data_IF_684063077234
#
_entry.id   IF_684063077234
#
_cell.length_a   1.000
_cell.length_b   1.000
_cell.length_c   1.000
_cell.angle_alpha   90.00
_cell.angle_beta   90.00
_cell.angle_gamma   90.00
#
_symmetry.space_group_name_H-M   'P 1'
#
loop_
_entity.id
_entity.type
_entity.pdbx_description
1 polymer ?
#
# COMPACT_ATOMS: atom_id res chain seq x y z
N UNK A 1 56.57 91.18 -7.16
CA UNK A 1 57.10 91.04 -8.72
C UNK A 1 56.27 90.14 -9.22
N UNK A 2 55.41 90.56 -10.72
CA UNK A 2 54.48 89.86 -11.58
C UNK A 2 55.76 88.66 -12.37
N UNK A 3 55.67 87.27 -13.09
CA UNK A 3 54.74 87.40 -13.86
C UNK A 3 54.10 85.56 -13.71
N UNK A 4 52.77 85.54 -14.16
CA UNK A 4 52.03 84.34 -14.66
C UNK A 4 53.04 83.95 -16.20
N UNK A 5 52.67 83.88 -16.93
CA UNK A 5 51.32 82.59 -17.00
C UNK A 5 51.84 81.41 -18.21
N UNK A 6 50.84 80.40 -18.61
CA UNK A 6 50.36 79.26 -19.71
C UNK A 6 50.58 77.84 -19.01
N UNK A 7 49.98 77.25 -19.33
CA UNK A 7 49.15 76.58 -20.60
C UNK A 7 47.90 75.32 -20.28
N UNK A 8 46.41 75.26 -20.35
CA UNK A 8 46.52 73.99 -20.41
C UNK A 8 46.73 73.54 -21.96
N UNK A 9 46.05 72.36 -22.47
CA UNK A 9 45.22 71.84 -22.58
C UNK A 9 44.64 71.27 -22.48
N UNK A 10 42.95 71.14 -23.44
CA UNK A 10 42.44 69.97 -23.20
C UNK A 10 42.22 68.52 -23.79
N UNK A 11 41.65 67.72 -23.23
CA UNK A 11 41.07 66.53 -23.78
C UNK A 11 40.42 65.12 -23.31
N UNK A 12 39.49 64.77 -23.98
CA UNK A 12 38.91 63.47 -23.72
C UNK A 12 38.96 62.64 -23.02
N UNK A 13 37.65 62.11 -22.18
CA UNK A 13 36.49 61.18 -22.51
C UNK A 13 37.42 59.91 -22.51
N UNK A 14 36.81 59.29 -21.32
CA UNK A 14 36.36 57.75 -21.43
C UNK A 14 35.89 57.53 -20.50
N UNK A 15 34.67 57.21 -20.68
CA UNK A 15 33.55 56.38 -19.02
C UNK A 15 33.92 55.36 -19.49
N UNK A 16 34.36 54.86 -18.28
CA UNK A 16 34.29 54.11 -17.59
C UNK A 16 33.29 53.01 -17.03
N UNK A 17 32.44 52.13 -17.54
CA UNK A 17 31.51 51.47 -16.78
C UNK A 17 31.86 50.71 -16.13
N UNK A 18 31.47 51.12 -14.07
CA UNK A 18 30.87 50.25 -13.44
C UNK A 18 30.45 49.15 -13.54
N UNK A 19 30.32 48.08 -14.18
CA UNK A 19 30.22 47.02 -14.04
C UNK A 19 29.46 46.41 -12.35
N UNK A 20 28.58 46.79 -11.56
CA UNK A 20 28.63 46.47 -10.22
C UNK A 20 28.13 45.14 -10.44
N UNK A 21 28.45 43.84 -10.33
CA UNK A 21 28.07 42.90 -10.58
C UNK A 21 27.45 42.63 -8.80
N UNK A 22 26.26 42.38 -8.68
CA UNK A 22 25.35 41.90 -8.21
C UNK A 22 25.60 40.30 -8.11
N UNK A 23 26.33 39.26 -7.10
CA UNK A 23 26.43 38.52 -6.54
C UNK A 23 24.78 37.85 -6.07
N UNK A 24 23.63 37.74 -6.39
CA UNK A 24 22.90 37.01 -5.87
C UNK A 24 22.85 35.72 -5.29
N UNK A 25 23.55 36.12 -3.63
CA UNK A 25 23.55 34.77 -2.61
C UNK A 25 22.44 34.17 -2.70
N UNK A 26 21.48 33.30 -3.32
CA UNK A 26 20.78 32.58 -3.22
C UNK A 26 20.84 31.47 -2.11
N UNK A 27 20.58 31.75 -0.69
CA UNK A 27 20.28 30.71 0.47
C UNK A 27 19.78 29.59 -0.12
N UNK A 28 20.09 28.59 -0.12
CA UNK A 28 19.14 27.08 -0.43
C UNK A 28 18.76 27.26 1.60
N UNK A 29 17.50 27.42 1.72
CA UNK A 29 16.97 26.92 3.20
C UNK A 29 16.49 25.24 2.55
N UNK A 30 17.76 24.53 2.90
CA UNK A 30 17.56 23.21 3.07
C UNK A 30 16.77 23.07 4.44
N UNK A 31 15.27 23.06 4.05
CA UNK A 31 14.41 22.52 5.55
C UNK A 31 14.81 21.41 5.51
N UNK A 32 15.31 21.19 6.99
CA UNK A 32 15.31 20.01 7.77
C UNK A 32 13.97 19.30 7.92
N UNK A 33 13.41 18.40 7.54
CA UNK A 33 12.40 17.86 8.14
C UNK A 33 12.34 17.48 9.29
N UNK A 34 12.44 18.20 10.36
CA UNK A 34 12.52 17.60 11.82
C UNK A 34 11.60 16.25 11.62
N UNK A 35 12.40 15.23 11.91
CA UNK A 35 11.53 14.06 12.55
C UNK A 35 10.80 14.27 13.28
N UNK A 36 9.52 13.76 13.56
CA UNK A 36 8.39 14.01 14.24
C UNK A 36 8.65 12.60 15.43
N UNK A 37 9.03 12.86 16.57
CA UNK A 37 9.03 12.03 17.88
C UNK A 37 8.11 10.66 17.55
N UNK A 38 8.61 9.70 17.66
CA UNK A 38 7.32 8.72 17.78
C UNK A 38 6.35 9.36 18.81
N UNK A 39 5.18 8.71 18.82
CA UNK A 39 4.00 8.31 20.04
C UNK A 39 3.94 7.41 20.41
N UNK A 40 4.43 7.47 22.02
CA UNK A 40 4.56 5.64 22.79
C UNK A 40 3.34 5.73 22.92
N UNK A 41 2.60 4.73 23.27
CA UNK A 41 1.17 4.46 24.04
C UNK A 41 1.23 3.26 24.34
N UNK A 42 1.12 3.10 25.58
CA UNK A 42 1.32 1.87 26.37
C UNK A 42 -0.15 1.46 27.70
N UNK A 43 -1.14 2.56 27.59
CA UNK A 43 -2.17 2.41 27.97
C UNK A 43 -3.08 1.23 26.60
N UNK A 44 -3.69 0.26 27.76
CA UNK A 44 -4.07 -1.27 26.89
C UNK A 44 -5.01 -0.75 25.45
N UNK A 45 -5.56 0.07 25.00
CA UNK A 45 -6.69 0.10 24.73
C UNK A 45 -5.99 1.73 23.98
N UNK A 46 -4.77 2.33 24.10
CA UNK A 46 -4.38 3.47 23.59
C UNK A 46 -4.42 3.71 22.24
N UNK A 47 -4.74 4.62 21.61
CA UNK A 47 -4.87 4.48 19.90
C UNK A 47 -4.15 6.04 19.66
N UNK A 48 -3.41 6.31 18.34
CA UNK A 48 -4.02 7.47 17.88
C UNK A 48 -4.27 7.22 16.42
N UNK A 49 -3.75 8.59 15.98
CA UNK A 49 -4.08 8.19 14.16
C UNK A 49 -2.61 9.09 13.43
N UNK A 50 -2.92 8.01 12.37
CA UNK A 50 -1.60 8.14 11.22
C UNK A 50 -1.70 8.77 10.42
N UNK A 51 -1.36 9.55 9.05
CA UNK A 51 -1.29 9.87 7.70
C UNK A 51 -2.78 10.43 7.97
N UNK A 52 -3.23 10.83 8.95
CA UNK A 52 -5.20 11.70 9.02
C UNK A 52 -5.92 11.02 8.82
N UNK A 53 -5.86 9.83 8.42
CA UNK A 53 -6.33 8.31 7.76
C UNK A 53 -6.96 7.02 8.51
N UNK A 54 -5.57 6.29 9.52
CA UNK A 54 -5.28 5.16 9.72
C UNK A 54 -5.70 5.49 11.18
N UNK A 55 -6.28 4.43 12.08
CA UNK A 55 -5.71 4.25 13.10
C UNK A 55 -4.71 3.55 13.97
N UNK A 56 -3.97 3.71 14.28
CA UNK A 56 -2.97 2.73 15.17
C UNK A 56 -3.35 2.70 16.94
N UNK A 57 -3.31 0.99 17.48
CA UNK A 57 -3.76 0.76 18.54
C UNK A 57 -2.72 -0.05 19.14
N UNK A 58 -2.61 -0.08 20.70
CA UNK A 58 -2.43 -0.64 21.41
C UNK A 58 -2.85 -2.38 21.15
N UNK A 59 -3.77 -2.15 21.77
CA UNK A 59 -5.02 -3.19 21.99
C UNK A 59 -4.60 -4.76 22.56
N UNK A 60 -3.99 -4.15 23.49
CA UNK A 60 -3.78 -5.42 25.04
C UNK A 60 -4.65 -5.96 26.07
N UNK A 61 -5.36 -7.01 25.54
CA UNK A 61 -6.62 -7.86 26.34
C UNK A 61 -5.87 -8.82 27.38
N UNK A 62 -5.30 -9.88 26.91
CA UNK A 62 -5.26 -10.89 27.26
C UNK A 62 -4.22 -11.42 28.24
N UNK A 63 -3.23 -9.71 28.66
CA UNK A 63 -2.66 -9.77 29.52
C UNK A 63 -2.51 -8.56 30.64
N UNK A 64 -2.20 -8.84 31.69
CA UNK A 64 -1.73 -7.27 32.33
C UNK A 64 -0.73 -6.78 32.51
N UNK A 65 0.24 -7.46 31.74
CA UNK A 65 1.88 -6.86 31.81
C UNK A 65 2.19 -6.06 30.82
N UNK A 66 3.15 -5.30 31.03
CA UNK A 66 2.82 -3.57 29.76
C UNK A 66 3.43 -4.12 28.48
N UNK A 67 2.54 -3.02 27.91
CA UNK A 67 3.00 -3.79 25.89
C UNK A 67 2.94 -2.21 25.71
N UNK A 68 4.08 -1.56 25.11
CA UNK A 68 3.86 -0.07 24.42
C UNK A 68 4.02 -0.45 23.05
N UNK A 69 3.94 0.26 22.07
CA UNK A 69 4.16 0.63 20.80
C UNK A 69 4.92 1.91 20.98
N UNK A 70 5.56 2.33 19.86
CA UNK A 70 6.53 3.60 19.30
C UNK A 70 5.35 3.79 18.16
N UNK A 71 5.05 4.96 17.61
CA UNK A 71 3.91 5.20 16.48
C UNK A 71 4.27 6.07 15.79
N UNK A 72 4.97 6.04 14.73
CA UNK A 72 5.57 7.56 13.58
C UNK A 72 3.88 7.61 12.29
N UNK A 73 4.12 8.39 11.42
CA UNK A 73 3.37 8.81 10.37
C UNK A 73 3.51 6.96 9.32
N UNK A 74 4.25 6.46 9.42
CA UNK A 74 4.39 5.11 8.04
C UNK A 74 3.64 3.82 8.85
N UNK A 75 3.78 3.96 10.37
CA UNK A 75 3.63 2.48 11.12
C UNK A 75 3.49 2.52 12.77
N UNK A 76 3.83 1.41 13.29
CA UNK A 76 4.39 1.24 14.57
C UNK A 76 5.46 -0.08 15.10
N UNK A 77 5.80 0.47 16.01
CA UNK A 77 7.08 -0.64 16.78
C UNK A 77 6.44 -0.93 17.80
N UNK A 78 6.29 -2.31 18.28
CA UNK A 78 5.65 -2.70 19.81
C UNK A 78 7.63 -2.73 20.00
N UNK A 79 7.56 -1.52 20.72
CA UNK A 79 9.02 -1.19 22.12
C UNK A 79 9.38 -1.99 23.33
N UNK A 80 7.94 -2.73 23.29
CA UNK A 80 7.99 -3.46 24.92
C UNK A 80 6.55 -4.37 24.96
N UNK A 81 6.68 -5.69 25.02
CA UNK A 81 6.21 -6.81 25.32
C UNK A 81 6.38 -7.98 26.63
N UNK A 82 5.69 -7.14 27.83
CA UNK A 82 5.98 -8.34 28.89
C UNK A 82 5.12 -9.57 29.35
N UNK A 83 5.50 -10.01 29.74
CA UNK A 83 4.90 -11.10 30.23
C UNK A 83 4.46 -12.58 29.15
N UNK A 84 4.12 -13.22 29.63
CA UNK A 84 3.83 -14.76 28.27
C UNK A 84 2.04 -15.16 28.55
N UNK A 85 1.71 -15.68 27.78
CA UNK A 85 0.64 -16.52 27.34
C UNK A 85 0.78 -18.26 27.06
N UNK A 86 0.26 -19.13 27.48
CA UNK A 86 -0.04 -20.09 26.30
C UNK A 86 -0.03 -20.11 24.88
N UNK A 87 0.68 -20.73 24.18
CA UNK A 87 0.71 -20.54 22.74
C UNK A 87 -0.42 -21.43 21.74
N UNK A 88 -1.02 -22.56 22.89
CA UNK A 88 -2.46 -23.19 22.36
C UNK A 88 -3.55 -22.15 23.34
N UNK A 89 -3.31 -21.21 23.31
CA UNK A 89 -4.45 -19.78 23.90
C UNK A 89 -4.50 -19.04 23.42
N UNK A 90 -5.67 -18.11 23.72
CA UNK A 90 -5.19 -16.56 23.22
C UNK A 90 -3.99 -15.69 22.99
N UNK A 91 -3.84 -14.54 21.97
CA UNK A 91 -2.61 -13.86 22.34
C UNK A 91 -2.92 -13.33 23.50
N UNK A 92 -1.91 -12.10 23.75
CA UNK A 92 -1.58 -11.25 24.90
C UNK A 92 -2.30 -10.50 24.05
N UNK A 93 -2.44 -9.96 22.73
CA UNK A 93 -2.67 -8.40 22.24
C UNK A 93 -3.11 -8.48 20.93
N UNK A 94 -3.22 -7.87 20.10
CA UNK A 94 -3.71 -7.37 18.41
C UNK A 94 -3.12 -5.94 18.24
N UNK A 95 -1.63 -5.26 18.69
CA UNK A 95 -1.29 -4.20 18.07
C UNK A 95 -1.23 -3.62 16.75
N UNK A 96 -2.19 -3.04 16.42
CA UNK A 96 -2.26 -3.04 14.67
C UNK A 96 -2.87 -1.89 14.21
N UNK A 97 -2.85 -1.56 12.90
CA UNK A 97 -2.94 -0.09 12.52
C UNK A 97 -3.98 -0.80 11.46
N UNK A 98 -5.18 -0.09 10.88
CA UNK A 98 -6.13 -0.04 10.47
C UNK A 98 -6.78 1.05 9.93
N UNK A 99 -7.69 0.76 8.64
CA UNK A 99 -9.19 1.47 7.74
C UNK A 99 -10.68 0.86 8.23
N UNK A 100 -11.12 2.08 8.62
CA UNK A 100 -12.27 1.05 9.02
C UNK A 100 -12.69 1.39 10.88
N UNK A 101 -13.71 0.71 10.92
CA UNK A 101 -14.36 0.87 12.63
C UNK A 101 -13.93 -0.42 13.28
N UNK A 102 -13.61 -0.39 14.55
CA UNK A 102 -13.10 -1.43 15.33
C UNK A 102 -13.72 -0.71 17.23
N UNK A 103 -15.02 -0.99 17.73
CA UNK A 103 -14.98 -0.73 18.94
C UNK A 103 -15.79 0.37 19.03
N UNK A 104 -16.33 1.66 17.87
CA UNK A 104 -16.69 2.44 17.87
C UNK A 104 -15.95 3.52 17.83
N UNK A 105 -14.32 3.26 17.52
CA UNK A 105 -12.87 3.71 16.96
C UNK A 105 -13.33 3.72 15.45
N UNK A 106 -13.18 5.04 14.66
CA UNK A 106 -13.35 4.49 13.45
C UNK A 106 -12.65 5.62 13.09
N UNK A 107 -11.15 5.13 11.70
CA UNK A 107 -10.70 5.73 10.93
C UNK A 107 -11.22 6.74 10.70
N UNK A 108 -10.88 7.89 10.63
CA UNK A 108 -11.05 8.96 9.66
C UNK A 108 -11.03 9.33 8.35
N UNK A 109 -12.35 9.41 7.64
CA UNK A 109 -12.96 9.60 6.31
C UNK A 109 -12.75 8.70 5.74
N UNK A 110 -12.66 7.46 6.73
CA UNK A 110 -12.78 6.20 5.99
C UNK A 110 -14.23 5.91 5.06
N UNK A 111 -14.04 5.19 4.11
CA UNK A 111 -15.62 4.61 3.59
C UNK A 111 -15.88 3.42 4.28
N UNK A 112 -15.37 2.82 4.81
CA UNK A 112 -15.93 1.67 5.96
C UNK A 112 -17.10 1.97 7.16
N UNK A 113 -18.19 1.05 7.55
CA UNK A 113 -18.27 -0.20 6.49
C UNK A 113 -18.87 -0.04 5.37
N UNK A 114 -18.59 -1.11 4.14
CA UNK A 114 -19.06 -1.03 2.91
C UNK A 114 -19.66 -2.11 2.51
N UNK A 115 -20.55 -1.98 1.85
CA UNK A 115 -21.54 -3.27 0.83
C UNK A 115 -20.80 -4.15 0.04
N UNK A 116 -20.57 -5.67 0.28
CA UNK A 116 -19.71 -6.09 -0.59
C UNK A 116 -19.60 -5.68 -2.60
N UNK A 117 -21.07 -6.18 -2.24
CA UNK A 117 -21.25 -5.99 -3.59
C UNK A 117 -21.15 -4.71 -4.17
N UNK A 118 -20.77 -3.39 -3.61
CA UNK A 118 -20.49 -2.19 -4.14
C UNK A 118 -18.85 -1.94 -4.21
N UNK A 119 -18.21 -2.98 -3.56
CA UNK A 119 -16.65 -2.08 -3.78
C UNK A 119 -16.29 -3.48 -4.70
N UNK A 120 -15.88 -2.24 -5.18
CA UNK A 120 -15.23 -2.61 -7.06
C UNK A 120 -13.97 -3.38 -6.84
N UNK A 121 -12.78 -2.44 -5.85
CA UNK A 121 -11.29 -3.24 -4.96
C UNK A 121 -11.34 -2.75 -4.15
N UNK A 122 -10.65 -3.24 -2.99
CA UNK A 122 -10.02 -2.78 -1.91
C UNK A 122 -8.37 -3.17 -1.53
N UNK A 123 -7.81 -2.20 -2.49
CA UNK A 123 -5.69 -2.42 -2.78
C UNK A 123 -5.35 -1.83 -1.37
N UNK A 124 -4.56 -2.84 -0.65
CA UNK A 124 -4.15 -2.73 0.46
C UNK A 124 -2.62 -3.36 0.32
N UNK A 125 -1.62 -2.56 0.98
CA UNK A 125 -0.17 -2.96 1.36
C UNK A 125 0.23 -2.96 2.43
N UNK A 126 1.46 -3.55 2.79
CA UNK A 126 1.83 -3.90 3.74
C UNK A 126 3.31 -3.78 3.66
N UNK A 127 4.21 -3.82 4.93
CA UNK A 127 5.78 -3.26 5.32
C UNK A 127 5.68 -3.82 6.89
N UNK A 128 6.58 -5.56 7.03
CA UNK A 128 6.87 -5.62 8.43
C UNK A 128 8.27 -5.88 8.72
N UNK A 129 9.02 -5.69 9.80
CA UNK A 129 9.74 -5.97 10.47
C UNK A 129 9.58 -7.18 11.34
N UNK A 130 10.17 -8.54 11.38
CA UNK A 130 10.40 -10.09 12.02
C UNK A 130 11.17 -9.89 13.69
N UNK A 131 10.86 -10.77 13.90
CA UNK A 131 11.85 -10.82 15.40
C UNK A 131 11.92 -12.36 15.94
N UNK A 132 12.92 -12.97 15.99
CA UNK A 132 12.93 -14.76 15.89
C UNK A 132 13.15 -15.21 17.51
N UNK A 133 13.04 -14.05 18.58
CA UNK A 133 12.89 -14.79 20.27
C UNK A 133 11.92 -14.47 20.83
N UNK A 134 10.65 -14.45 20.11
CA UNK A 134 9.51 -14.60 20.43
C UNK A 134 8.08 -15.47 19.76
N UNK A 135 7.04 -15.17 20.32
CA UNK A 135 6.20 -16.57 19.66
C UNK A 135 4.77 -15.68 19.24
N UNK A 136 4.78 -15.44 18.28
CA UNK A 136 3.74 -14.67 17.35
C UNK A 136 3.07 -15.07 15.76
N UNK A 137 2.05 -14.78 15.55
CA UNK A 137 1.64 -14.14 14.10
C UNK A 137 1.68 -12.60 13.69
N UNK A 138 2.06 -12.13 12.72
CA UNK A 138 2.26 -11.34 11.58
C UNK A 138 0.96 -11.61 11.19
N UNK A 139 -0.51 -11.05 11.53
CA UNK A 139 -1.89 -10.93 10.59
C UNK A 139 -2.24 -9.74 9.99
N UNK A 140 -2.83 -10.02 8.30
CA UNK A 140 -4.38 -8.75 8.59
C UNK A 140 -5.20 -9.64 9.19
N UNK A 141 -6.40 -9.01 9.54
CA UNK A 141 -7.93 -9.21 10.05
C UNK A 141 -8.55 -8.34 9.25
N UNK A 142 -9.26 -9.36 8.72
CA UNK A 142 -10.20 -8.42 7.63
C UNK A 142 -11.78 -9.05 8.26
N UNK A 143 -12.73 -7.96 8.43
CA UNK A 143 -14.00 -7.60 9.18
C UNK A 143 -15.11 -7.86 8.29
N UNK A 144 -15.72 -9.30 8.46
CA UNK A 144 -17.24 -9.40 7.69
C UNK A 144 -18.63 -8.97 8.53
N UNK A 145 -19.16 -8.45 8.44
CA UNK A 145 -20.55 -8.73 9.14
C UNK A 145 -22.20 -8.62 8.25
N UNK A 146 -23.24 -9.20 8.47
CA UNK A 146 -24.35 -8.77 7.43
C UNK A 146 -24.79 -7.65 7.70
N UNK A 147 -24.53 -6.60 8.40
CA UNK A 147 -25.19 -5.26 9.14
C UNK A 147 -24.03 -4.49 9.04
N UNK A 148 -24.19 -2.86 8.60
CA UNK A 148 -22.99 -2.07 8.81
C UNK A 148 -22.22 -1.87 10.06
N UNK A 149 -21.67 -2.68 10.83
CA UNK A 149 -21.15 -2.94 12.43
C UNK A 149 -20.22 -1.49 12.44
N UNK A 150 -20.17 -0.93 13.13
CA UNK A 150 -18.87 0.05 13.93
C UNK A 150 -18.54 -0.45 14.98
N UNK A 151 -19.44 -1.22 15.99
CA UNK A 151 -19.35 -1.66 17.36
C UNK A 151 -19.50 -2.94 17.51
N UNK A 152 -18.30 -3.42 18.53
CA UNK A 152 -18.56 -5.11 19.04
C UNK A 152 -18.41 -6.08 17.88
N UNK A 153 -18.78 -7.27 18.32
CA UNK A 153 -17.78 -8.42 17.74
C UNK A 153 -18.43 -8.61 16.18
N UNK A 154 -17.69 -8.60 14.59
CA UNK A 154 -18.39 -8.73 13.57
C UNK A 154 -18.53 -10.33 13.11
N UNK A 155 -19.03 -10.59 12.63
CA UNK A 155 -20.03 -12.45 12.18
C UNK A 155 -18.83 -13.36 12.00
N UNK A 156 -18.02 -12.58 10.68
CA UNK A 156 -16.91 -13.17 10.29
C UNK A 156 -15.48 -12.37 10.33
N UNK A 157 -14.08 -13.14 10.97
CA UNK A 157 -12.98 -12.79 10.46
C UNK A 157 -12.26 -13.53 9.68
N UNK A 158 -11.57 -12.97 8.79
CA UNK A 158 -10.25 -13.69 7.69
C UNK A 158 -9.45 -13.17 8.16
N UNK A 159 -8.32 -14.15 8.18
CA UNK A 159 -6.82 -13.76 9.04
C UNK A 159 -6.20 -14.07 7.42
N UNK A 160 -4.84 -13.56 7.61
CA UNK A 160 -4.06 -13.20 6.59
C UNK A 160 -2.68 -13.47 7.40
N UNK A 161 -2.04 -14.87 8.11
CA UNK A 161 -0.86 -15.14 8.74
C UNK A 161 0.25 -14.15 7.76
N UNK A 162 1.17 -13.86 7.95
CA UNK A 162 2.38 -13.61 6.91
C UNK A 162 3.26 -14.37 7.56
N UNK A 163 3.24 -14.54 8.53
CA UNK A 163 4.42 -15.05 9.69
C UNK A 163 4.14 -15.79 10.44
N UNK A 164 4.27 -16.73 11.10
CA UNK A 164 4.43 -17.27 12.52
C UNK A 164 5.77 -17.65 13.26
N UNK A 165 5.68 -17.45 14.58
CA UNK A 165 7.36 -18.07 14.95
C UNK A 165 6.83 -18.56 16.26
N UNK A 166 7.12 -20.03 16.72
CA UNK A 166 6.60 -20.33 18.00
C UNK A 166 5.36 -21.56 17.47
N UNK A 167 5.06 -22.02 18.63
CA UNK A 167 4.02 -23.30 18.41
C UNK A 167 2.45 -22.65 18.51
N UNK A 168 2.42 -21.36 17.59
CA UNK A 168 0.97 -20.93 17.49
C UNK A 168 0.32 -21.49 16.05
N UNK A 169 -0.62 -22.03 15.92
CA UNK A 169 -1.49 -22.15 14.98
C UNK A 169 -2.93 -20.95 14.80
N UNK A 170 -3.72 -21.10 13.84
CA UNK A 170 -5.01 -20.42 13.59
C UNK A 170 -6.04 -21.18 14.44
N UNK A 171 -6.93 -20.39 14.89
CA UNK A 171 -8.30 -21.31 15.36
C UNK A 171 -8.72 -22.16 14.48
N UNK A 172 -9.08 -23.27 14.99
CA UNK A 172 -10.37 -24.50 14.49
C UNK A 172 -9.04 -25.32 13.82
N UNK A 173 -9.07 -25.71 12.46
CA UNK A 173 -8.32 -27.12 12.34
C UNK A 173 -8.11 -26.74 10.55
N UNK A 174 -6.91 -27.40 9.64
CA UNK A 174 -6.95 -26.92 8.30
C UNK A 174 -7.96 -27.89 7.45
N UNK A 175 -8.02 -27.18 6.62
CA UNK A 175 -9.56 -27.15 4.90
C UNK A 175 -8.58 -27.65 4.68
N UNK A 176 -7.60 -27.55 4.03
CA UNK A 176 -6.92 -27.74 2.62
C UNK A 176 -5.92 -26.62 2.41
N UNK A 177 -5.39 -26.69 1.04
CA UNK A 177 -5.03 -24.90 0.68
C UNK A 177 -5.49 -24.54 -0.93
N UNK A 178 -5.72 -23.10 -0.92
CA UNK A 178 -6.09 -22.22 -1.73
C UNK A 178 -4.90 -21.28 -2.51
N UNK A 179 -5.24 -21.58 -3.80
CA UNK A 179 -4.16 -20.16 -4.28
C UNK A 179 -5.14 -18.71 -4.54
N UNK A 180 -5.07 -17.51 -3.69
CA UNK A 180 -5.78 -16.44 -3.48
C UNK A 180 -4.49 -15.48 -3.79
N UNK A 181 -5.15 -14.62 -4.53
CA UNK A 181 -4.14 -13.17 -4.90
C UNK A 181 -3.03 -13.62 -5.62
N UNK A 182 -2.49 -14.30 -6.17
CA UNK A 182 -1.56 -15.10 -6.97
C UNK A 182 -0.53 -16.09 -5.81
N UNK A 183 -1.07 -15.66 -4.57
CA UNK A 183 -0.16 -16.69 -3.28
C UNK A 183 -0.91 -18.24 -3.12
N UNK A 184 -0.12 -19.37 -2.83
CA UNK A 184 -0.82 -20.43 -1.80
C UNK A 184 -0.60 -19.97 -0.54
N UNK A 185 -1.44 -20.68 0.09
CA UNK A 185 -2.25 -20.26 1.23
C UNK A 185 -2.98 -22.09 2.17
N UNK A 186 -2.10 -21.83 2.93
CA UNK A 186 -2.90 -23.04 3.74
C UNK A 186 -3.90 -22.48 4.64
N UNK A 187 -4.72 -23.36 4.40
CA UNK A 187 -5.90 -22.59 5.00
C UNK A 187 -6.92 -23.64 6.22
N UNK A 188 -7.18 -22.44 7.07
CA UNK A 188 -8.16 -23.29 8.24
C UNK A 188 -9.70 -22.66 8.73
N UNK A 189 -9.93 -23.21 8.61
CA UNK A 189 -11.72 -22.91 9.34
C UNK A 189 -12.02 -23.30 10.65
N UNK A 190 -12.84 -22.43 11.76
CA UNK A 190 -13.18 -22.75 13.01
C UNK A 190 -14.06 -21.80 13.16
N UNK A 191 -13.94 -21.42 14.71
CA UNK A 191 -14.52 -20.68 15.35
C UNK A 191 -14.40 -20.13 16.87
N UNK A 192 -14.50 -18.89 17.23
CA UNK A 192 -13.63 -18.54 18.75
C UNK A 192 -14.77 -18.56 19.65
N UNK A 193 -16.22 -19.15 19.31
CA UNK A 193 -17.20 -19.33 19.59
C UNK A 193 -18.19 -17.93 19.73
N UNK A 194 -17.59 -16.56 19.25
CA UNK A 194 -18.55 -15.42 18.75
C UNK A 194 -18.09 -14.94 17.29
N UNK A 195 -17.44 -15.01 16.62
CA UNK A 195 -16.83 -15.09 15.19
C UNK A 195 -16.86 -16.48 14.76
N UNK A 196 -16.97 -16.64 13.19
CA UNK A 196 -16.28 -17.82 12.44
C UNK A 196 -15.16 -16.89 11.95
N UNK A 197 -14.20 -18.18 11.74
CA UNK A 197 -12.42 -17.78 11.36
C UNK A 197 -12.40 -18.46 10.35
N UNK A 198 -11.76 -17.51 9.63
CA UNK A 198 -11.15 -18.27 8.02
C UNK A 198 -9.30 -17.62 7.99
N UNK A 199 -8.79 -18.59 8.27
CA UNK A 199 -7.46 -18.24 8.12
C UNK A 199 -6.58 -18.68 7.18
N UNK A 200 -5.92 -17.86 6.39
CA UNK A 200 -4.79 -18.19 5.27
C UNK A 200 -3.13 -18.03 5.76
N UNK A 201 -2.47 -19.18 6.10
CA UNK A 201 -1.24 -19.34 6.23
C UNK A 201 -0.44 -19.08 5.19
N UNK A 202 0.43 -18.49 5.20
CA UNK A 202 1.45 -18.06 4.11
C UNK A 202 2.59 -19.03 4.42
N UNK A 203 3.01 -20.35 3.34
CA UNK A 203 4.16 -21.41 3.82
C UNK A 203 5.55 -20.70 4.25
N UNK A 204 6.10 -19.53 4.19
CA UNK A 204 6.98 -18.80 4.33
C UNK A 204 6.73 -17.04 4.51
N UNK A 205 7.62 -16.46 5.55
CA UNK A 205 7.05 -15.30 5.93
C UNK A 205 7.24 -14.02 4.44
N UNK A 206 6.22 -13.53 4.27
CA UNK A 206 6.13 -12.43 3.71
C UNK A 206 6.31 -10.78 4.57
N UNK A 207 7.52 -10.69 3.99
CA UNK A 207 7.69 -9.14 5.18
C UNK A 207 7.52 -7.95 4.30
N UNK A 208 6.88 -7.66 2.86
CA UNK A 208 6.17 -6.89 2.34
C UNK A 208 5.40 -7.43 0.77
N UNK A 209 3.81 -6.96 0.97
CA UNK A 209 3.14 -6.87 -0.80
C UNK A 209 1.83 -6.34 -0.67
N UNK A 210 1.67 -6.45 -1.63
CA UNK A 210 0.56 -5.29 -2.44
C UNK A 210 -0.83 -6.48 -2.58
N UNK A 211 -1.92 -6.23 -2.40
CA UNK A 211 -2.66 -7.42 -2.60
C UNK A 211 -4.33 -6.59 -2.49
N UNK A 212 -5.26 -7.02 -3.13
CA UNK A 212 -6.31 -6.58 -3.13
C UNK A 212 -7.68 -7.36 -2.04
N UNK A 213 -7.72 -7.29 -0.85
CA UNK A 213 -8.51 -7.45 0.09
C UNK A 213 -9.61 -8.15 -0.35
N UNK A 214 -10.78 -7.57 -1.30
CA UNK A 214 -11.38 -8.71 -1.98
C UNK A 214 -11.25 -9.49 -2.52
N UNK A 215 -9.95 -10.15 -2.94
CA UNK A 215 -9.70 -11.30 -3.04
C UNK A 215 -10.39 -12.77 -2.08
N UNK A 216 -9.77 -12.15 -0.86
CA UNK A 216 -10.09 -13.12 0.23
C UNK A 216 -11.25 -12.91 0.81
N UNK A 217 -12.53 -11.68 0.47
CA UNK A 217 -13.74 -11.81 0.95
C UNK A 217 -14.14 -12.14 0.17
N UNK A 218 -14.17 -12.27 -1.43
CA UNK A 218 -14.77 -13.30 -2.36
C UNK A 218 -14.95 -15.14 -1.86
N UNK A 219 -13.66 -15.09 -1.60
CA UNK A 219 -13.01 -16.56 -0.79
C UNK A 219 -13.94 -17.02 0.07
N UNK A 220 -14.27 -16.16 1.22
CA UNK A 220 -15.18 -16.16 2.10
C UNK A 220 -16.32 -16.57 1.75
N UNK A 221 -16.93 -15.54 0.72
CA UNK A 221 -18.34 -15.78 0.23
C UNK A 221 -18.26 -17.07 -0.71
N UNK A 222 -17.44 -17.56 -1.03
CA UNK A 222 -17.81 -18.68 -1.68
C UNK A 222 -17.79 -20.04 -0.78
N UNK A 223 -16.65 -19.77 0.35
CA UNK A 223 -17.39 -21.27 1.04
C UNK A 223 -18.35 -20.95 2.32
N UNK A 224 -19.55 -20.27 1.92
CA UNK A 224 -20.71 -19.60 2.63
C UNK A 224 -20.53 -18.71 4.02
N UNK A 225 -19.10 -18.60 4.53
CA UNK A 225 -18.72 -17.83 5.70
C UNK A 225 -19.04 -16.27 5.29
N UNK A 226 -19.60 -15.73 4.47
CA UNK A 226 -20.17 -14.38 4.11
C UNK A 226 -21.22 -13.87 2.90
N UNK A 227 -21.80 -13.35 2.19
CA UNK A 227 -22.86 -13.12 1.93
C UNK A 227 -22.15 -11.84 0.42
N UNK A 228 -22.43 -11.50 -0.54
CA UNK A 228 -22.63 -10.38 -1.05
C UNK A 228 -22.70 -9.02 -0.53
N UNK A 229 -24.32 -9.25 0.35
CA UNK A 229 -24.79 -8.27 0.66
C UNK A 229 -24.04 -8.04 2.02
N UNK A 230 -23.21 -8.62 2.73
CA UNK A 230 -22.60 -8.02 3.56
C UNK A 230 -21.61 -7.00 3.74
N UNK A 231 -21.16 -6.53 5.01
CA UNK A 231 -20.31 -5.21 4.77
C UNK A 231 -18.92 -5.97 5.06
N UNK A 232 -17.87 -5.38 4.53
CA UNK A 232 -16.78 -4.92 4.89
C UNK A 232 -16.51 -3.89 5.75
N UNK A 233 -16.02 -4.37 7.07
CA UNK A 233 -16.27 -3.55 8.66
C UNK A 233 -14.99 -2.65 8.96
N UNK A 234 -13.79 -3.18 8.55
CA UNK A 234 -12.35 -3.40 9.11
C UNK A 234 -11.80 -4.10 7.96
N UNK A 235 -10.25 -3.26 7.62
CA UNK A 235 -8.87 -4.09 7.40
C UNK A 235 -7.95 -3.52 8.35
N UNK A 236 -7.29 -4.11 9.15
CA UNK A 236 -6.63 -4.10 9.94
C UNK A 236 -5.03 -5.01 10.05
N UNK A 237 -4.11 -4.92 9.82
CA UNK A 237 -2.73 -5.18 10.35
C UNK A 237 -2.00 -5.07 11.05
N UNK A 238 -1.11 -6.27 11.94
CA UNK A 238 -0.59 -6.15 13.11
C UNK A 238 0.16 -7.44 13.52
N UNK A 239 0.27 -7.84 14.58
CA UNK A 239 0.74 -9.07 15.56
C UNK A 239 0.07 -9.42 16.44
N UNK A 240 0.00 -10.71 16.66
CA UNK A 240 -0.20 -11.19 17.94
C UNK A 240 1.07 -11.95 18.88
N UNK A 241 0.88 -11.65 19.59
CA UNK A 241 2.09 -11.74 20.48
C UNK A 241 1.61 -12.56 21.30
N UNK A 242 1.99 -14.10 21.39
CA UNK A 242 1.82 -14.53 22.77
C UNK A 242 2.77 -14.88 23.82
N UNK A 243 4.39 -14.64 23.54
CA UNK A 243 5.57 -14.33 24.43
C UNK A 243 6.08 -13.40 23.77
N UNK A 244 7.24 -12.44 24.31
CA UNK A 244 7.82 -11.13 23.74
C UNK A 244 6.85 -11.07 22.70
N UNK A 245 7.69 -10.36 21.95
CA UNK A 245 7.50 -9.63 20.78
C UNK A 245 7.83 -8.33 20.40
N UNK A 246 8.36 -7.85 21.66
CA UNK A 246 9.27 -6.11 21.41
C UNK A 246 10.12 -6.37 19.88
N UNK A 247 10.23 -5.12 19.45
CA UNK A 247 10.86 -5.11 17.93
C UNK A 247 10.37 -5.18 16.92
N UNK A 248 8.83 -6.30 16.55
CA UNK A 248 8.06 -6.60 15.47
C UNK A 248 7.83 -5.34 15.17
N UNK A 249 7.17 -4.92 14.31
CA UNK A 249 7.07 -3.38 13.38
C UNK A 249 6.04 -3.46 12.12
N UNK A 250 5.11 -2.93 11.84
CA UNK A 250 4.58 -2.50 10.94
C UNK A 250 5.22 -0.94 10.36
N UNK A 251 6.31 -1.67 9.24
CA UNK A 251 6.61 -0.51 8.89
C UNK A 251 6.42 0.95 7.70
N UNK A 252 5.31 -0.14 6.69
CA UNK A 252 4.01 0.85 5.98
C UNK A 252 3.21 -0.08 5.71
N UNK A 253 1.71 0.82 6.03
CA UNK A 253 0.59 0.37 5.83
C UNK A 253 -0.31 1.21 5.04
N UNK A 254 -0.95 0.73 3.95
CA UNK A 254 -2.28 1.39 2.89
C UNK A 254 -3.10 0.60 2.75
N UNK A 255 -4.47 1.43 3.16
CA UNK A 255 -5.78 0.22 3.08
C UNK A 255 -6.90 1.30 2.12
N UNK A 256 -7.27 0.93 0.76
CA UNK A 256 -8.18 2.21 0.38
C UNK A 256 -9.01 1.28 0.08
N UNK A 257 -10.56 1.63 -0.10
CA UNK A 257 -11.83 1.09 -0.47
C UNK A 257 -12.38 1.76 -1.47
N UNK A 258 -12.51 1.39 -3.23
CA UNK A 258 -13.15 2.17 -4.38
C UNK A 258 -14.02 1.38 -4.25
N UNK A 259 -15.94 1.84 -4.08
CA UNK A 259 -16.73 1.69 -4.13
C UNK A 259 -17.41 2.18 -5.88
N UNK A 260 -18.00 1.02 -6.72
CA UNK A 260 -18.66 1.39 -7.57
C UNK A 260 -20.06 2.14 -7.70
N UNK A 261 -20.17 3.29 -8.15
CA UNK A 261 -21.59 4.29 -7.89
C UNK A 261 -22.23 3.42 -8.55
N UNK A 262 -23.31 2.80 -7.64
CA UNK A 262 -24.91 2.78 -8.33
C UNK A 262 -26.09 3.39 -8.33
N UNK A 263 -25.43 4.23 -9.36
CA UNK A 263 -26.70 4.94 -9.86
C UNK A 263 -26.60 4.49 -11.13
N UNK A 264 -27.99 2.88 -11.18
CA UNK A 264 -28.76 2.68 -12.17
C UNK A 264 -29.72 1.97 -11.56
N UNK A 265 -30.89 1.85 -11.76
CA UNK A 265 -32.23 1.14 -11.02
C UNK A 265 -32.68 0.61 -12.71
N UNK A 266 -32.22 -0.60 -12.91
CA UNK A 266 -32.88 -1.29 -14.12
C UNK A 266 -31.63 -2.27 -14.85
N UNK A 267 -32.22 -3.64 -14.77
CA UNK A 267 -31.57 -4.50 -16.10
C UNK A 267 -30.91 -5.88 -15.51
N UNK A 268 -31.28 -7.19 -15.93
CA UNK A 268 -30.07 -8.16 -15.54
C UNK A 268 -29.04 -8.31 -17.04
N UNK A 269 -27.78 -7.41 -16.54
CA UNK A 269 -26.75 -7.74 -17.82
C UNK A 269 -25.32 -8.04 -16.89
N UNK A 270 -25.49 -9.54 -18.10
CA UNK A 270 -24.10 -10.20 -18.23
C UNK A 270 -22.65 -9.50 -17.71
N UNK A 271 -22.00 -10.39 -17.00
CA UNK A 271 -20.77 -10.03 -16.32
C UNK A 271 -19.72 -9.84 -17.66
N UNK A 272 -19.91 -8.39 -17.74
CA UNK A 272 -18.96 -7.28 -18.87
C UNK A 272 -17.78 -5.98 -17.62
N UNK A 273 -16.88 -6.48 -17.00
CA UNK A 273 -16.29 -5.66 -16.09
C UNK A 273 -15.59 -4.19 -17.55
N UNK A 274 -16.18 -3.25 -17.03
CA UNK A 274 -15.68 -2.13 -17.87
C UNK A 274 -14.56 -2.12 -17.48
N UNK A 275 -13.82 -2.23 -18.22
CA UNK A 275 -11.95 -2.00 -17.94
C UNK A 275 -11.74 -0.74 -18.27
N UNK A 276 -11.46 0.15 -16.82
CA UNK A 276 -11.23 1.52 -17.14
C UNK A 276 -10.02 2.14 -17.38
N UNK A 277 -9.38 1.43 -18.13
CA UNK A 277 -7.70 1.68 -19.17
C UNK A 277 -7.63 1.01 -19.80
N UNK A 278 -7.18 1.67 -21.02
CA UNK A 278 -6.23 0.87 -21.96
C UNK A 278 -5.06 1.62 -21.91
N UNK A 279 -4.22 0.30 -22.82
CA UNK A 279 -2.98 0.25 -22.83
C UNK A 279 -2.06 -0.11 -23.85
N UNK A 280 -1.83 0.92 -25.15
CA UNK A 280 -1.14 1.22 -25.97
C UNK A 280 0.63 0.51 -25.89
N UNK A 281 0.92 -0.53 -26.03
CA UNK A 281 2.87 -0.44 -25.84
C UNK A 281 3.64 -0.73 -27.57
N UNK A 282 4.16 0.18 -27.77
CA UNK A 282 5.07 0.38 -28.94
C UNK A 282 6.47 0.14 -27.79
N UNK A 283 6.98 -0.83 -29.18
CA UNK A 283 8.17 -1.36 -28.79
C UNK A 283 9.53 -1.46 -30.46
N UNK A 284 10.45 -0.88 -30.09
CA UNK A 284 11.57 -1.05 -30.98
C UNK A 284 12.53 -2.24 -30.13
N UNK A 285 13.22 -3.60 -31.06
CA UNK A 285 13.06 -4.81 -30.68
C UNK A 285 15.03 -4.50 -31.61
N UNK A 286 15.50 -4.75 -31.26
CA UNK A 286 16.97 -5.94 -31.65
C UNK A 286 17.81 -6.71 -30.78
N UNK A 287 18.99 -7.51 -31.61
CA UNK A 287 19.54 -8.67 -31.34
C UNK A 287 20.13 -8.36 -30.02
N UNK A 288 19.64 -8.69 -28.79
CA UNK A 288 19.87 -8.40 -27.43
C UNK A 288 19.75 -7.59 -26.96
N UNK A 289 18.55 -6.57 -26.96
CA UNK A 289 17.77 -5.21 -26.01
C UNK A 289 16.63 -5.18 -27.40
N UNK A 290 16.15 -4.17 -26.24
CA UNK A 290 14.91 -3.20 -26.93
C UNK A 290 14.40 -1.45 -26.54
N UNK A 291 13.95 -0.71 -26.93
CA UNK A 291 12.98 0.37 -26.14
C UNK A 291 11.40 -0.41 -26.37
N UNK A 292 10.80 0.02 -25.14
CA UNK A 292 9.21 0.51 -25.53
C UNK A 292 9.12 1.68 -24.56
N UNK A 293 7.72 1.91 -25.51
CA UNK A 293 6.74 3.20 -24.75
C UNK A 293 5.82 2.26 -24.97
N UNK A 294 4.96 3.34 -23.21
CA UNK A 294 3.67 2.71 -23.06
C UNK A 294 2.81 3.86 -22.74
N UNK A 295 1.83 3.65 -23.30
CA UNK A 295 1.09 4.44 -23.38
C UNK A 295 -0.66 4.36 -22.64
N UNK A 296 -0.70 5.07 -21.48
CA UNK A 296 -1.96 4.63 -20.47
C UNK A 296 -2.91 5.42 -21.06
N UNK A 297 -4.49 5.09 -21.33
CA UNK A 297 -5.40 5.55 -21.58
C UNK A 297 -6.24 5.69 -20.14
N UNK A 298 -7.14 6.67 -19.57
CA UNK A 298 -7.60 6.34 -18.77
C UNK A 298 -9.55 6.41 -19.40
N UNK A 299 -9.63 5.07 -19.50
CA UNK A 299 -11.14 5.77 -20.29
C UNK A 299 -12.20 5.24 -19.67
N UNK A 300 -12.05 5.58 -18.25
CA UNK A 300 -13.30 6.17 -16.88
C UNK A 300 -13.32 7.28 -17.12
N UNK A 301 -14.46 7.28 -16.07
CA UNK A 301 -15.30 8.93 -16.05
C UNK A 301 -14.54 10.06 -15.10
N UNK A 302 -13.82 8.89 -14.40
CA UNK A 302 -13.36 9.92 -12.92
C UNK A 302 -11.61 9.77 -13.46
N UNK A 303 -10.76 10.90 -12.80
CA UNK A 303 -9.08 11.02 -12.89
C UNK A 303 -9.19 10.32 -12.16
N UNK A 304 -8.30 9.85 -12.75
CA UNK A 304 -6.56 8.89 -11.92
C UNK A 304 -5.37 10.26 -11.20
N UNK A 305 -5.53 10.01 -10.26
CA UNK A 305 -4.83 10.22 -9.23
C UNK A 305 -3.75 9.39 -8.97
N UNK A 306 -2.14 9.63 -8.98
CA UNK A 306 -1.90 8.47 -8.94
C UNK A 306 -1.54 7.22 -9.25
N UNK A 307 -1.12 6.80 -10.57
CA UNK A 307 -1.09 5.28 -11.31
C UNK A 307 -0.10 4.52 -10.88
N UNK A 308 0.18 3.27 -11.37
CA UNK A 308 0.52 2.37 -11.38
C UNK A 308 -0.05 1.59 -11.88
N UNK A 309 1.09 1.12 -12.94
CA UNK A 309 0.60 -0.02 -13.83
C UNK A 309 1.51 -1.13 -13.50
N UNK A 310 1.06 -2.26 -13.34
CA UNK A 310 1.88 -3.86 -13.12
C UNK A 310 1.65 -4.69 -14.60
N UNK A 311 2.52 -5.67 -14.87
CA UNK A 311 2.62 -6.10 -16.13
C UNK A 311 3.75 -7.28 -15.91
N UNK A 312 3.61 -7.96 -16.86
CA UNK A 312 5.03 -9.13 -16.69
C UNK A 312 5.50 -9.45 -17.60
N UNK A 313 7.17 -9.17 -17.82
CA UNK A 313 7.72 -9.50 -18.66
C UNK A 313 7.64 -10.66 -18.95
N UNK A 314 8.38 -10.80 -20.37
CA UNK A 314 8.33 -12.33 -20.43
C UNK A 314 9.52 -12.77 -20.31
N UNK A 315 10.15 -14.01 -20.15
CA UNK A 315 11.13 -14.70 -19.35
C UNK A 315 12.25 -14.42 -20.66
N UNK A 316 13.58 -14.06 -19.76
CA UNK A 316 14.87 -13.18 -20.65
C UNK A 316 14.90 -11.98 -20.76
N UNK A 317 13.80 -11.38 -20.56
CA UNK A 317 13.87 -9.64 -20.99
C UNK A 317 13.93 -9.36 -19.99
N UNK A 318 14.58 -8.06 -19.83
CA UNK A 318 15.37 -7.30 -18.14
C UNK A 318 15.17 -5.98 -18.77
N UNK A 319 14.50 -5.18 -17.87
CA UNK A 319 14.56 -3.54 -18.00
C UNK A 319 16.05 -3.01 -17.34
N UNK A 320 16.72 -2.13 -18.46
CA UNK A 320 18.10 -1.36 -17.41
C UNK A 320 17.70 -0.03 -17.22
N UNK A 321 17.08 0.75 -18.11
CA UNK A 321 16.82 2.18 -17.69
C UNK A 321 14.98 2.25 -17.95
N UNK A 322 14.29 3.61 -17.50
CA UNK A 322 13.41 3.75 -17.40
C UNK A 322 12.97 5.63 -17.73
N UNK A 323 11.95 5.98 -17.93
CA UNK A 323 11.64 7.81 -17.80
C UNK A 323 10.49 7.83 -18.00
N UNK A 324 10.01 8.94 -17.22
CA UNK A 324 8.71 8.99 -16.66
C UNK A 324 8.22 7.79 -15.74
N UNK A 325 8.74 7.30 -15.31
CA UNK A 325 7.54 6.26 -14.43
C UNK A 325 8.75 5.75 -13.38
N UNK A 326 8.83 5.54 -12.20
CA UNK A 326 9.54 4.75 -11.17
C UNK A 326 9.33 3.37 -11.54
N UNK A 327 10.17 2.60 -11.52
CA UNK A 327 10.00 1.17 -11.40
C UNK A 327 10.02 0.25 -10.34
N UNK A 328 9.29 -0.98 -9.95
CA UNK A 328 9.42 -1.85 -8.88
C UNK A 328 9.75 -3.09 -10.04
N UNK A 329 10.80 -3.60 -9.02
CA UNK A 329 10.97 -4.74 -10.22
C UNK A 329 11.46 -4.52 -12.13
N UNK A 330 12.69 -5.34 -12.19
CA UNK A 330 13.36 -4.97 -13.60
C UNK A 330 13.31 -6.42 -14.69
N UNK A 331 12.42 -7.73 -14.12
CA UNK A 331 12.23 -8.62 -14.66
C UNK A 331 11.31 -9.62 -14.43
N UNK A 332 10.08 -10.35 -15.02
CA UNK A 332 9.05 -10.99 -14.51
C UNK A 332 8.09 -9.90 -14.62
N UNK A 333 7.55 -10.03 -12.81
CA UNK A 333 6.40 -8.90 -12.77
C UNK A 333 7.04 -7.29 -12.11
N UNK A 334 6.55 -6.38 -13.12
CA UNK A 334 6.97 -5.14 -12.68
C UNK A 334 6.05 -4.15 -12.40
N UNK A 335 6.70 -3.18 -11.81
CA UNK A 335 5.03 -2.15 -11.54
C UNK A 335 5.91 -0.76 -12.17
N UNK A 336 5.21 0.23 -13.00
CA UNK A 336 5.49 1.35 -12.94
C UNK A 336 4.78 2.34 -12.19
N UNK A 337 4.95 3.07 -11.72
CA UNK A 337 4.17 4.04 -10.95
C UNK A 337 5.04 5.64 -10.84
N UNK A 338 4.23 6.79 -11.33
CA UNK A 338 3.83 7.77 -11.76
C UNK A 338 5.46 8.55 -10.92
N UNK A 339 5.37 9.46 -11.76
CA UNK A 339 6.42 11.08 -11.22
C UNK A 339 5.32 11.98 -10.83
N UNK A 340 6.23 12.95 -10.27
CA UNK A 340 5.44 14.13 -9.66
C UNK A 340 5.12 14.60 -10.61
N UNK A 341 5.35 14.92 -12.22
CA UNK A 341 4.99 15.85 -13.13
C UNK A 341 3.93 14.95 -14.42
N UNK A 342 3.50 13.61 -13.88
CA UNK A 342 2.49 13.22 -14.55
C UNK A 342 1.34 11.89 -14.04
N UNK A 343 1.70 12.86 -12.10
CA UNK A 343 0.53 11.42 -11.60
C UNK A 343 -1.09 11.78 -11.91
N UNK A 344 -1.05 12.56 -12.31
CA UNK A 344 -2.77 13.13 -12.69
C UNK A 344 -3.14 12.48 -14.12
N UNK A 345 -4.44 11.43 -14.62
CA UNK A 345 -4.87 11.16 -15.86
C UNK A 345 -6.32 11.77 -16.06
N UNK A 346 -6.44 13.06 -16.28
CA UNK A 346 -8.24 13.24 -16.51
C UNK A 346 -8.95 11.75 -17.48
N UNK A 347 -9.94 11.66 -16.79
CA UNK A 347 -10.86 11.19 -17.59
C UNK A 347 -11.16 11.20 -18.97
N UNK A 348 -10.74 10.33 -20.25
CA UNK A 348 -10.09 10.20 -21.38
C UNK A 348 -8.87 10.33 -22.16
N UNK A 349 -7.91 11.02 -20.64
CA UNK A 349 -7.06 11.84 -20.40
C UNK A 349 -5.79 10.27 -21.07
N UNK A 350 -4.35 10.57 -21.35
CA UNK A 350 -2.88 10.05 -21.19
C UNK A 350 -2.10 10.29 -21.09
N UNK A 351 -1.24 9.12 -20.36
CA UNK A 351 -0.12 9.54 -19.80
C UNK A 351 0.79 8.38 -20.49
N UNK A 352 1.89 8.61 -20.64
CA UNK A 352 3.15 7.83 -21.82
C UNK A 352 4.53 8.08 -20.46
N UNK A 353 4.94 6.62 -20.45
CA UNK A 353 6.76 6.34 -19.97
C UNK A 353 6.88 5.41 -20.62
N UNK A 354 8.19 5.60 -20.85
CA UNK A 354 8.79 4.38 -21.69
C UNK A 354 9.95 3.65 -21.08
N UNK A 355 10.59 2.54 -21.36
CA UNK A 355 12.10 1.74 -20.92
C UNK A 355 12.46 1.34 -21.62
N UNK A 356 14.02 1.17 -21.82
CA UNK A 356 14.76 0.05 -22.48
C UNK A 356 15.45 -0.87 -21.62
N UNK A 357 15.86 -2.23 -22.40
CA UNK A 357 16.02 -3.38 -21.90
C UNK A 357 16.77 -4.21 -22.47
N UNK A 358 17.11 -5.42 -22.13
CA UNK A 358 17.77 -6.24 -22.77
C UNK A 358 16.61 -7.73 -22.88
N UNK A 359 16.87 -8.51 -24.36
CA UNK A 359 16.79 -9.86 -24.21
C UNK A 359 17.31 -10.87 -24.71
N UNK A 360 17.41 -11.94 -23.85
CA UNK A 360 19.09 -12.90 -24.12
C UNK A 360 18.01 -14.15 -25.56
N UNK A 361 16.65 -13.59 -25.54
CA UNK A 361 16.14 -14.58 -27.08
C UNK A 361 15.09 -13.77 -27.78
N UNK A 362 14.22 -14.28 -28.48
CA UNK A 362 13.06 -13.28 -29.33
C UNK A 362 12.02 -12.58 -28.44
N UNK A 363 12.16 -11.18 -28.67
CA UNK A 363 11.49 -10.88 -28.25
C UNK A 363 10.15 -11.01 -28.33
N UNK A 364 9.58 -10.64 -27.48
CA UNK A 364 7.96 -10.68 -26.63
C UNK A 364 7.78 -9.21 -26.39
N UNK A 365 6.05 -9.01 -26.32
CA UNK A 365 5.27 -7.90 -25.71
C UNK A 365 5.26 -8.73 -24.21
N UNK A 366 5.17 -7.43 -23.14
CA UNK A 366 4.41 -7.54 -21.96
C UNK A 366 3.00 -8.34 -22.23
N UNK A 367 2.46 -8.82 -21.15
CA UNK A 367 0.94 -9.13 -20.99
C UNK A 367 0.67 -8.53 -19.07
N UNK A 368 -0.50 -8.90 -19.12
CA UNK A 368 -1.43 -8.62 -17.41
C UNK A 368 -1.29 -7.62 -17.16
N UNK A 369 -1.13 -6.46 -18.13
CA UNK A 369 -1.33 -5.24 -17.95
C UNK A 369 -2.83 -4.56 -16.79
N UNK A 370 -2.18 -4.41 -15.72
CA UNK A 370 -3.29 -3.52 -14.74
C UNK A 370 -3.11 -1.86 -14.39
N UNK A 371 -3.86 -1.35 -14.37
CA UNK A 371 -3.81 0.12 -14.03
C UNK A 371 -4.63 -0.03 -12.32
N UNK A 372 -3.76 0.55 -11.41
CA UNK A 372 -4.59 0.26 -10.05
C UNK A 372 -5.20 -1.21 -9.67
N UNK A 373 -4.47 -2.08 -10.04
CA UNK A 373 -5.31 -3.33 -9.74
C UNK A 373 -6.11 -3.60 -10.77
N UNK A 374 -6.94 -2.71 -11.68
CA UNK A 374 -7.89 -3.23 -12.56
C UNK A 374 -7.20 -3.47 -14.29
N UNK A 375 -7.89 -4.56 -14.18
CA UNK A 375 -7.38 -5.19 -15.74
C UNK A 375 -7.22 -4.01 -16.67
N UNK A 376 -6.91 -3.72 -17.91
CA UNK A 376 -6.37 -2.84 -18.86
C UNK A 376 -6.88 -3.46 -20.49
N UNK A 377 -7.74 -3.18 -21.37
CA UNK A 377 -7.24 -3.45 -22.42
C UNK A 377 -6.11 -3.10 -23.35
N UNK A 378 -5.95 -4.34 -24.15
CA UNK A 378 -4.50 -3.50 -24.72
C UNK A 378 -4.68 -3.76 -26.56
N UNK A 379 -3.62 -2.66 -26.61
CA UNK A 379 -3.87 -2.58 -28.40
C UNK A 379 -2.41 -2.83 -28.80
#
# INVERSE_FOLDING_TARGET
>A
MRPSPHHAPSARGLLGALLTSLVSLAALLTASSVAQADTTICQPFGSTTVQGRYVVQNNRWGTSATQCIAVNDSGFRITQADGSVPTNGAPKSYPSVYNGCHYTNCSPGTKLPAQLSTISSAPSSISYTYVNDAAYNASYDIWLDPTPRTDGVNRTEIMLWFNKVGAVQPIGSPVGSASVAGREWQVWSGSNGSNDVLSFVAPSAITSWNFDVMDFARHAVARGLAQNNWYLTSVQAGFEPWQNGAGLAVNSFSSTVNTGSSDDPGGPGTPGGSTACKVAYGANAWQGGFTADVTITNTGSSRVSGWKLAFTLPSGQQITNAWNANLSGSSGAVTASNVAHNAEVAAGGQVTFGFQGTSSGAFAKPSGFTLNGTACTTT
#
